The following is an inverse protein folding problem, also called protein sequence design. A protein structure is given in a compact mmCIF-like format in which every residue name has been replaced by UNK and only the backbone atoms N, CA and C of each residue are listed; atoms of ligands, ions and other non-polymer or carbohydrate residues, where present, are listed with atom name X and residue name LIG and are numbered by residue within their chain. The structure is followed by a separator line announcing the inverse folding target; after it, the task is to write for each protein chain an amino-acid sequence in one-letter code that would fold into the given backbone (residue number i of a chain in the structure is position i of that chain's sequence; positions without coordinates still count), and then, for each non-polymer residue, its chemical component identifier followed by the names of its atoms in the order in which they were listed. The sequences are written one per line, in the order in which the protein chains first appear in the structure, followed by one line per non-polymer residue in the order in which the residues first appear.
data_IF_582068682031
#
_entry.id   IF_582068682031
#
_cell.length_a   1.000
_cell.length_b   1.000
_cell.length_c   1.000
_cell.angle_alpha   90.00
_cell.angle_beta   90.00
_cell.angle_gamma   90.00
#
_symmetry.space_group_name_H-M   'P 1'
#
loop_
_entity.id
_entity.type
_entity.pdbx_description
1 polymer ?
#
# COMPACT_ATOMS: atom_id res chain seq x y z
N UNK A 1 36.03 49.26 58.02
CA UNK A 1 35.84 48.00 58.45
C UNK A 1 34.99 47.63 56.79
N UNK A 2 35.70 46.73 55.89
CA UNK A 2 35.81 46.42 54.74
C UNK A 2 34.44 45.47 54.63
N UNK A 3 33.39 45.84 53.69
CA UNK A 3 33.30 44.28 52.97
C UNK A 3 33.41 44.92 51.44
N UNK A 4 33.73 43.24 50.94
CA UNK A 4 34.04 43.32 49.21
C UNK A 4 32.83 42.48 48.94
N UNK A 5 32.82 43.11 46.73
CA UNK A 5 32.12 42.82 46.24
C UNK A 5 31.90 41.43 45.77
N UNK A 6 30.62 40.73 45.62
CA UNK A 6 30.42 39.65 44.67
C UNK A 6 29.55 39.99 43.50
N UNK A 7 29.54 40.08 42.01
CA UNK A 7 29.08 40.26 41.15
C UNK A 7 28.81 38.39 41.09
N UNK A 8 27.32 38.17 40.49
CA UNK A 8 27.49 36.32 40.11
C UNK A 8 26.69 36.31 38.65
N UNK A 9 27.56 36.17 37.90
CA UNK A 9 27.54 36.01 36.66
C UNK A 9 26.76 34.34 36.59
N UNK A 10 25.52 34.88 36.16
CA UNK A 10 24.62 33.80 35.60
C UNK A 10 24.86 32.92 34.01
N UNK A 11 25.73 31.77 34.12
CA UNK A 11 25.99 30.82 32.82
C UNK A 11 24.21 29.93 32.69
N UNK A 12 24.28 30.43 31.74
CA UNK A 12 22.69 29.56 31.38
C UNK A 12 22.92 28.19 31.34
N UNK A 13 23.41 26.69 31.15
CA UNK A 13 23.39 25.87 30.71
C UNK A 13 22.28 25.22 30.34
N UNK A 14 22.01 25.08 28.69
CA UNK A 14 21.22 24.26 27.85
C UNK A 14 21.35 23.20 28.13
N UNK A 15 20.52 21.89 28.82
CA UNK A 15 20.92 20.53 28.49
C UNK A 15 19.72 20.15 26.94
N UNK A 16 20.79 19.81 26.28
CA UNK A 16 20.15 18.62 25.09
C UNK A 16 19.34 18.08 25.12
N UNK A 17 18.03 17.79 25.12
CA UNK A 17 17.09 16.86 25.07
C UNK A 17 17.59 15.33 23.77
N UNK A 18 18.51 14.54 24.51
CA UNK A 18 18.34 13.58 23.49
C UNK A 18 17.23 12.98 23.90
N UNK A 19 16.26 12.65 22.60
CA UNK A 19 15.47 11.46 22.27
C UNK A 19 15.85 10.21 22.04
N UNK A 20 16.31 9.32 22.46
CA UNK A 20 16.87 8.30 21.96
C UNK A 20 15.61 7.21 21.72
N UNK A 21 15.82 6.91 20.59
CA UNK A 21 14.44 6.59 20.03
C UNK A 21 13.42 4.93 20.68
N UNK A 22 12.08 4.91 20.83
CA UNK A 22 11.29 4.31 20.69
C UNK A 22 11.40 3.64 19.70
N UNK A 23 12.62 2.11 19.90
CA UNK A 23 12.86 0.88 19.40
C UNK A 23 11.09 0.20 20.01
N UNK A 24 10.15 0.82 19.14
CA UNK A 24 8.83 -0.23 19.26
C UNK A 24 9.51 -1.90 19.06
N UNK A 25 9.72 -2.71 19.47
CA UNK A 25 10.04 -3.82 19.59
C UNK A 25 8.86 -4.45 19.20
N UNK A 26 9.05 -4.88 18.30
CA UNK A 26 8.09 -5.92 17.10
C UNK A 26 7.63 -6.58 18.16
N UNK A 27 6.25 -6.71 18.44
CA UNK A 27 5.34 -7.32 19.28
C UNK A 27 4.81 -8.54 18.09
N UNK A 28 4.79 -9.85 18.47
CA UNK A 28 4.03 -10.77 17.07
C UNK A 28 2.44 -10.38 17.52
N UNK A 29 2.29 -9.40 16.51
CA UNK A 29 0.46 -9.11 16.38
C UNK A 29 0.70 -9.87 15.52
N UNK A 30 0.09 -10.97 15.44
CA UNK A 30 -0.56 -11.56 14.21
C UNK A 30 -2.07 -11.77 14.56
N UNK A 31 -2.99 -11.96 13.98
CA UNK A 31 -4.01 -11.63 14.72
C UNK A 31 -5.02 -12.89 13.59
N UNK A 32 -6.12 -13.46 14.37
CA UNK A 32 -7.05 -14.25 13.26
C UNK A 32 -7.19 -13.84 11.72
N UNK A 33 -7.45 -14.79 11.20
CA UNK A 33 -7.51 -14.11 9.82
C UNK A 33 -9.07 -13.64 9.56
N UNK A 34 -10.08 -14.37 10.39
CA UNK A 34 -11.68 -14.12 10.30
C UNK A 34 -11.73 -12.48 10.72
N UNK A 35 -11.11 -11.58 11.40
CA UNK A 35 -10.87 -10.62 11.02
C UNK A 35 -10.85 -9.38 9.79
N UNK A 36 -9.92 -10.23 9.11
CA UNK A 36 -9.98 -9.76 7.59
C UNK A 36 -10.49 -10.30 6.53
N UNK A 37 -11.12 -11.46 7.09
CA UNK A 37 -11.89 -12.35 5.70
C UNK A 37 -13.02 -11.92 5.51
N UNK A 38 -13.29 -11.73 4.28
CA UNK A 38 -14.44 -11.71 3.27
C UNK A 38 -13.78 -11.07 1.74
N UNK A 39 -15.17 -10.09 1.37
CA UNK A 39 -14.94 -9.98 -0.01
C UNK A 39 -14.86 -8.77 -0.09
N UNK A 40 -14.55 -8.16 -0.89
CA UNK A 40 -13.47 -6.84 -0.93
C UNK A 40 -13.70 -6.12 -2.37
N UNK A 41 -14.61 -4.88 -2.45
CA UNK A 41 -14.90 -4.18 -3.70
C UNK A 41 -13.50 -2.76 -4.29
N UNK A 42 -12.96 -3.10 -5.46
CA UNK A 42 -12.26 -1.41 -4.59
C UNK A 42 -12.46 -0.49 -5.55
N UNK A 43 -12.78 0.79 -4.36
CA UNK A 43 -13.50 1.87 -4.50
C UNK A 43 -11.92 2.73 -4.81
N UNK A 44 -10.82 2.62 -5.41
CA UNK A 44 -9.70 3.27 -5.69
C UNK A 44 -9.22 2.59 -6.54
N UNK A 45 -8.53 2.73 -7.58
CA UNK A 45 -7.33 1.86 -8.37
C UNK A 45 -6.91 3.18 -8.76
N UNK A 46 -5.71 4.03 -8.72
CA UNK A 46 -4.96 4.67 -9.45
C UNK A 46 -3.50 4.98 -9.46
N UNK A 47 -3.20 5.25 -10.63
CA UNK A 47 -1.52 5.53 -10.54
C UNK A 47 -1.59 6.93 -10.85
N UNK A 48 -0.64 7.60 -10.02
CA UNK A 48 0.12 8.74 -9.97
C UNK A 48 1.32 9.07 -10.58
N UNK A 49 1.77 9.27 -11.85
CA UNK A 49 2.83 9.36 -12.13
C UNK A 49 4.06 10.38 -10.95
N UNK A 50 5.01 9.75 -11.14
CA UNK A 50 6.19 11.17 -10.38
C UNK A 50 6.01 12.46 -11.17
N UNK A 51 5.88 12.40 -12.30
CA UNK A 51 6.59 13.43 -13.52
C UNK A 51 4.86 13.81 -13.86
N UNK A 52 5.25 15.46 -13.52
CA UNK A 52 3.53 16.22 -13.83
C UNK A 52 3.62 16.52 -14.84
N UNK A 53 4.51 15.94 -16.25
CA UNK A 53 4.26 15.92 -17.76
C UNK A 53 3.15 14.56 -17.87
N UNK A 54 2.83 13.59 -17.09
CA UNK A 54 1.95 12.78 -17.26
C UNK A 54 0.61 12.84 -16.24
N UNK A 55 -0.41 12.47 -17.04
CA UNK A 55 -1.77 13.11 -16.45
C UNK A 55 -1.80 11.39 -15.09
N UNK A 56 -2.40 11.31 -14.02
CA UNK A 56 -2.80 10.53 -13.15
C UNK A 56 -4.00 9.31 -14.15
N UNK A 57 -3.76 8.16 -13.80
CA UNK A 57 -4.38 6.99 -14.49
C UNK A 57 -5.27 6.24 -13.78
N UNK A 58 -6.97 6.47 -13.80
CA UNK A 58 -7.08 5.68 -12.83
C UNK A 58 -7.44 4.41 -13.63
N UNK A 59 -6.91 3.26 -13.34
CA UNK A 59 -6.96 2.10 -12.96
C UNK A 59 -8.60 1.31 -13.05
N UNK A 60 -9.44 1.65 -12.39
CA UNK A 60 -10.90 1.20 -12.34
C UNK A 60 -11.33 1.57 -13.40
N UNK A 61 -11.07 2.49 -14.37
CA UNK A 61 -12.13 2.92 -15.54
C UNK A 61 -11.49 1.75 -16.32
N UNK A 62 -10.75 1.07 -16.60
CA UNK A 62 -10.33 0.16 -17.26
C UNK A 62 -10.74 -1.13 -17.15
N UNK A 63 -11.31 -1.37 -16.03
CA UNK A 63 -11.51 -2.67 -15.51
C UNK A 63 -13.70 -2.70 -15.76
N UNK A 64 -13.97 -3.72 -15.51
CA UNK A 64 -15.21 -4.24 -14.86
C UNK A 64 -15.78 -4.48 -13.24
N UNK A 65 -16.10 -2.90 -12.86
CA UNK A 65 -15.92 -3.21 -11.31
C UNK A 65 -16.72 -4.28 -10.62
N UNK A 66 -17.72 -4.88 -11.19
CA UNK A 66 -18.90 -5.83 -10.73
C UNK A 66 -17.96 -7.30 -10.53
N UNK A 67 -16.66 -6.99 -11.34
CA UNK A 67 -15.90 -8.15 -11.48
C UNK A 67 -14.50 -8.62 -10.63
N UNK A 68 -14.33 -7.19 -10.19
CA UNK A 68 -13.10 -6.76 -9.87
C UNK A 68 -13.17 -6.92 -8.75
N UNK A 69 -12.55 -8.01 -7.69
CA UNK A 69 -12.78 -7.93 -6.35
C UNK A 69 -11.37 -8.76 -5.71
N UNK A 70 -10.99 -8.34 -4.17
CA UNK A 70 -10.05 -9.01 -3.58
C UNK A 70 -10.68 -9.56 -2.46
N UNK A 71 -10.67 -11.43 -2.49
CA UNK A 71 -11.30 -11.60 -1.53
C UNK A 71 -10.22 -12.51 -0.69
N UNK A 72 -10.39 -12.26 0.68
CA UNK A 72 -9.56 -13.18 1.61
C UNK A 72 -10.35 -14.14 2.10
N UNK A 73 -9.90 -15.29 2.34
CA UNK A 73 -10.32 -16.77 3.05
C UNK A 73 -9.61 -16.49 4.39
N UNK A 74 -10.84 -16.46 5.61
CA UNK A 74 -10.46 -17.46 6.58
C UNK A 74 -8.35 -18.51 6.74
N UNK A 75 -8.40 -19.17 5.53
CA UNK A 75 -7.50 -19.82 5.37
C UNK A 75 -6.10 -19.26 5.54
N UNK A 76 -5.94 -18.01 5.54
CA UNK A 76 -4.50 -16.82 4.94
C UNK A 76 -4.47 -17.39 3.57
N UNK A 77 -5.56 -17.63 2.92
CA UNK A 77 -5.77 -17.41 1.16
C UNK A 77 -6.00 -16.36 0.34
N UNK A 78 -6.07 -15.64 -0.22
CA UNK A 78 -6.78 -14.78 -1.32
C UNK A 78 -6.68 -15.17 -2.38
N UNK A 79 -7.97 -14.38 -2.92
CA UNK A 79 -8.22 -14.88 -4.51
C UNK A 79 -8.56 -13.41 -5.27
N UNK A 80 -7.80 -12.53 -6.12
CA UNK A 80 -7.75 -11.33 -6.60
C UNK A 80 -8.93 -12.10 -7.94
N UNK A 81 -9.76 -11.44 -8.23
CA UNK A 81 -10.50 -11.53 -9.71
C UNK A 81 -10.72 -10.23 -10.10
N UNK A 82 -10.33 -10.01 -11.64
CA UNK A 82 -10.27 -8.91 -12.12
C UNK A 82 -10.50 -9.04 -13.45
N UNK A 83 -11.56 -8.08 -14.47
CA UNK A 83 -11.61 -8.06 -15.92
C UNK A 83 -11.76 -6.74 -16.30
N UNK A 84 -10.63 -6.44 -17.45
CA UNK A 84 -10.54 -5.28 -18.57
C UNK A 84 -11.80 -5.07 -18.97
N UNK A 85 -11.82 -4.22 -19.29
CA UNK A 85 -13.21 -3.91 -20.35
C UNK A 85 -13.06 -4.76 -21.56
N UNK A 86 -13.92 -5.36 -21.94
CA UNK A 86 -14.04 -6.04 -23.18
C UNK A 86 -13.17 -7.21 -23.35
N UNK A 87 -11.98 -7.53 -21.89
CA UNK A 87 -11.58 -9.17 -21.66
C UNK A 87 -12.10 -9.98 -21.28
N UNK A 88 -11.36 -11.18 -20.87
CA UNK A 88 -11.79 -12.32 -20.17
C UNK A 88 -11.64 -11.99 -18.35
N UNK A 89 -12.51 -12.79 -17.70
CA UNK A 89 -12.24 -12.33 -16.42
C UNK A 89 -10.66 -13.72 -15.84
N UNK A 90 -10.22 -13.12 -15.16
CA UNK A 90 -9.00 -13.27 -14.85
C UNK A 90 -8.82 -13.76 -13.29
N UNK A 91 -8.16 -14.92 -12.71
CA UNK A 91 -8.08 -15.02 -11.46
C UNK A 91 -6.69 -15.78 -10.69
N UNK A 92 -5.82 -14.76 -9.62
CA UNK A 92 -5.04 -15.09 -9.41
C UNK A 92 -4.95 -15.43 -8.19
N UNK A 93 -4.06 -15.86 -7.23
CA UNK A 93 -4.33 -16.52 -5.96
C UNK A 93 -2.69 -16.49 -5.08
N UNK A 94 -3.00 -16.36 -4.06
CA UNK A 94 -2.06 -16.84 -3.26
C UNK A 94 -2.18 -17.03 -1.95
N UNK A 95 -1.13 -16.72 -0.72
CA UNK A 95 -1.49 -16.47 0.33
C UNK A 95 -1.39 -14.89 0.91
N UNK A 96 -1.76 -14.68 2.58
CA UNK A 96 -1.70 -13.25 3.28
C UNK A 96 -1.64 -13.96 4.69
N UNK A 97 -0.71 -12.44 4.98
CA UNK A 97 -0.84 -12.23 6.83
C UNK A 97 -1.59 -11.21 7.15
N UNK A 98 -1.87 -11.65 8.32
CA UNK A 98 -2.47 -10.33 8.73
C UNK A 98 -1.90 -10.28 10.17
N UNK A 99 -1.90 -8.44 10.72
CA UNK A 99 -1.29 -7.97 12.01
C UNK A 99 -2.82 -7.31 12.41
N UNK A 100 -2.94 -6.32 13.61
CA UNK A 100 -3.78 -5.55 14.26
C UNK A 100 -4.22 -4.25 13.10
N UNK A 101 -2.74 -3.83 12.36
CA UNK A 101 -2.77 -2.75 11.56
C UNK A 101 -2.60 -2.61 9.87
N UNK A 102 -2.67 -4.39 9.71
CA UNK A 102 -1.56 -4.59 8.00
C UNK A 102 -2.63 -5.84 7.73
N UNK A 103 -2.79 -5.95 6.00
CA UNK A 103 -2.47 -7.40 5.37
C UNK A 103 -1.41 -7.43 4.74
N UNK A 104 -0.13 -8.31 4.87
CA UNK A 104 0.27 -8.59 3.84
C UNK A 104 -0.03 -9.25 2.27
N UNK A 105 0.00 -9.10 1.37
CA UNK A 105 -0.82 -9.91 0.56
C UNK A 105 0.81 -10.39 -0.91
N UNK A 106 0.79 -11.83 -0.60
CA UNK A 106 1.86 -12.57 -1.48
C UNK A 106 1.14 -13.45 -2.62
N UNK A 107 1.05 -13.21 -3.80
CA UNK A 107 0.51 -13.68 -4.89
C UNK A 107 1.54 -14.99 -5.16
N UNK A 108 1.18 -15.81 -5.67
CA UNK A 108 2.13 -16.80 -6.87
C UNK A 108 3.25 -16.29 -7.71
N UNK A 109 4.22 -16.53 -7.94
CA UNK A 109 5.30 -15.85 -8.51
C UNK A 109 5.10 -16.66 -9.93
N UNK A 110 4.80 -17.60 -10.21
CA UNK A 110 4.13 -17.83 -11.71
C UNK A 110 3.39 -16.89 -12.19
N UNK A 111 2.35 -16.23 -11.59
CA UNK A 111 1.04 -15.33 -11.74
C UNK A 111 1.96 -13.48 -11.99
N UNK A 112 2.88 -13.49 -11.78
CA UNK A 112 3.39 -12.14 -11.60
C UNK A 112 3.00 -11.19 -12.80
N UNK A 113 2.79 -11.44 -14.15
CA UNK A 113 2.79 -10.94 -15.09
C UNK A 113 1.07 -10.45 -15.39
N UNK A 114 -0.11 -10.87 -14.55
CA UNK A 114 -1.33 -10.73 -14.07
C UNK A 114 -1.47 -9.75 -12.82
N UNK A 115 -0.48 -9.37 -12.26
CA UNK A 115 -0.40 -9.01 -11.12
C UNK A 115 0.12 -7.38 -12.33
N UNK A 116 0.97 -7.45 -13.01
CA UNK A 116 2.16 -6.55 -13.07
C UNK A 116 1.28 -5.94 -14.34
N UNK A 117 0.04 -6.71 -15.30
CA UNK A 117 -1.01 -5.87 -16.13
C UNK A 117 -2.09 -4.83 -15.32
N UNK A 118 -2.16 -5.34 -13.77
CA UNK A 118 -2.91 -4.46 -13.03
C UNK A 118 -2.10 -3.17 -12.55
N UNK A 119 -0.68 -2.79 -12.79
CA UNK A 119 0.27 -2.19 -12.19
C UNK A 119 0.67 -2.45 -11.11
N UNK A 120 0.18 -3.64 -10.45
CA UNK A 120 0.34 -4.14 -8.88
C UNK A 120 1.50 -4.83 -9.37
N UNK A 121 2.46 -4.95 -8.14
CA UNK A 121 3.97 -6.17 -7.34
C UNK A 121 2.57 -7.22 -7.23
N UNK A 122 3.52 -8.52 -7.41
CA UNK A 122 3.15 -9.64 -7.23
C UNK A 122 3.15 -10.07 -5.48
N UNK A 123 3.58 -9.20 -4.44
CA UNK A 123 3.50 -8.56 -2.93
C UNK A 123 3.19 -7.40 -2.54
N UNK A 124 2.08 -6.74 -2.06
CA UNK A 124 1.48 -5.92 -1.62
C UNK A 124 1.56 -5.65 -0.15
N UNK A 125 1.19 -4.72 0.59
CA UNK A 125 0.50 -4.63 1.51
C UNK A 125 -0.16 -3.39 1.80
N UNK A 126 -1.68 -3.95 2.17
CA UNK A 126 -2.76 -2.96 2.62
C UNK A 126 -2.54 -2.56 3.97
N UNK A 127 -2.58 -0.99 4.29
CA UNK A 127 -3.12 -0.71 6.01
C UNK A 127 -4.61 -1.17 6.31
N UNK A 128 -4.61 -1.61 7.52
CA UNK A 128 -6.27 -1.47 8.19
C UNK A 128 -6.86 0.06 8.04
N UNK A 129 -7.48 0.39 8.08
CA UNK A 129 -8.43 1.78 7.95
C UNK A 129 -9.24 1.60 9.21
N UNK A 130 -10.04 0.35 8.67
CA UNK A 130 -10.99 0.31 10.08
C UNK A 130 -11.13 -1.46 10.13
N UNK A 131 -12.58 -1.82 10.03
CA UNK A 131 -12.74 -3.06 10.01
C UNK A 131 -13.09 -3.32 8.48
N UNK A 132 -13.51 -2.85 8.01
CA UNK A 132 -13.91 -2.82 6.32
C UNK A 132 -13.55 -1.92 5.44
N UNK A 133 -12.25 -1.35 5.70
CA UNK A 133 -11.85 -0.70 4.74
C UNK A 133 -10.15 -0.88 4.59
N UNK A 134 -9.71 -1.36 3.54
CA UNK A 134 -8.33 -1.98 3.28
C UNK A 134 -7.71 -0.76 2.70
N UNK A 135 -6.29 0.03 2.69
CA UNK A 135 -6.04 0.98 1.67
C UNK A 135 -4.35 1.09 1.03
N UNK A 136 -3.78 1.11 0.87
CA UNK A 136 -2.53 1.35 0.54
C UNK A 136 -1.81 2.42 -0.75
N UNK A 137 -0.76 3.56 -0.33
CA UNK A 137 0.19 3.77 -0.89
C UNK A 137 0.94 2.99 -1.76
N UNK A 138 1.79 2.94 -3.02
CA UNK A 138 2.62 1.95 -3.09
C UNK A 138 3.53 2.63 -4.70
N UNK A 139 5.05 2.97 -3.92
CA UNK A 139 5.33 3.81 -4.81
C UNK A 139 6.34 2.61 -6.07
N UNK A 140 6.27 2.78 -7.24
CA UNK A 140 6.36 1.40 -8.07
C UNK A 140 7.44 2.38 -9.65
N UNK A 141 7.61 1.57 -10.17
CA UNK A 141 7.95 1.74 -11.40
C UNK A 141 7.20 0.51 -12.14
N UNK A 142 6.41 1.34 -13.33
CA UNK A 142 5.46 0.45 -13.64
C UNK A 142 5.98 0.68 -15.74
N UNK A 143 5.51 -0.44 -15.93
CA UNK A 143 5.36 -0.87 -17.57
C UNK A 143 4.13 0.31 -18.02
N UNK A 144 3.69 1.19 -18.19
CA UNK A 144 3.24 1.67 -18.59
C UNK A 144 2.21 1.51 -20.57
N UNK A 145 3.07 0.99 -21.12
CA UNK A 145 2.77 0.18 -22.64
C UNK A 145 2.35 -0.59 -22.77
N UNK A 146 2.79 -2.02 -21.85
CA UNK A 146 1.89 -3.06 -21.51
C UNK A 146 0.63 -2.62 -21.03
N UNK A 147 0.04 -1.58 -20.13
CA UNK A 147 -0.96 -1.27 -19.59
C UNK A 147 -1.66 -0.90 -21.17
N UNK A 148 -1.26 0.17 -21.67
CA UNK A 148 -2.60 0.76 -22.82
C UNK A 148 -1.16 0.97 -24.15
N UNK A 149 -1.71 1.24 -25.03
CA UNK A 149 -0.93 1.78 -26.24
C UNK A 149 -1.02 3.34 -26.34
N UNK A 150 -1.72 4.07 -25.55
CA UNK A 150 -1.87 5.45 -25.73
C UNK A 150 -0.42 5.91 -24.82
N UNK A 151 0.33 5.03 -24.02
CA UNK A 151 1.64 5.07 -23.36
C UNK A 151 2.47 4.46 -23.85
N UNK A 152 2.76 4.25 -25.36
CA UNK A 152 3.75 3.76 -26.32
C UNK A 152 4.97 4.16 -26.06
N UNK A 153 6.50 3.84 -25.64
CA UNK A 153 7.44 3.77 -25.56
C UNK A 153 7.74 4.00 -24.24
N UNK A 154 6.64 4.45 -23.18
CA UNK A 154 6.85 4.86 -21.58
C UNK A 154 6.49 3.16 -20.65
N UNK A 155 8.02 1.95 -21.03
CA UNK A 155 8.12 1.48 -20.32
C UNK A 155 8.66 1.11 -18.50
N UNK A 156 9.60 2.34 -18.14
CA UNK A 156 9.63 2.82 -16.96
C UNK A 156 9.14 3.75 -16.40
N UNK A 157 8.05 3.83 -15.92
CA UNK A 157 7.38 5.40 -15.15
C UNK A 157 7.17 4.95 -14.14
N UNK A 158 8.04 6.00 -13.09
CA UNK A 158 7.80 6.06 -11.48
C UNK A 158 6.22 6.69 -11.22
N UNK A 159 6.02 6.53 -10.26
CA UNK A 159 4.71 6.81 -9.69
C UNK A 159 4.20 6.33 -8.32
N UNK A 160 2.82 6.42 -7.88
CA UNK A 160 2.34 6.23 -7.09
C UNK A 160 1.26 5.24 -7.43
N UNK A 161 0.70 4.02 -6.90
CA UNK A 161 -0.21 3.50 -6.91
C UNK A 161 -1.28 3.37 -5.61
N UNK A 162 -2.27 4.12 -5.56
CA UNK A 162 -2.90 4.32 -4.67
C UNK A 162 -4.25 3.33 -4.76
N UNK A 163 -4.34 2.47 -3.29
CA UNK A 163 -5.16 1.25 -3.55
C UNK A 163 -6.51 1.57 -2.66
N UNK A 164 -7.89 1.79 -2.73
CA UNK A 164 -8.75 1.73 -1.37
C UNK A 164 -9.82 0.66 -2.35
N UNK A 165 -9.53 -0.55 -0.94
CA UNK A 165 -10.74 -1.21 -0.99
C UNK A 165 -12.08 -1.45 0.25
N UNK A 166 -12.93 -1.63 -0.07
CA UNK A 166 -14.42 -2.01 0.78
C UNK A 166 -14.99 -2.96 0.61
N UNK A 167 -14.63 -3.87 2.27
CA UNK A 167 -15.32 -4.69 2.35
C UNK A 167 -16.95 -4.88 2.02
N UNK A 168 -17.71 -5.76 1.27
CA UNK A 168 -19.14 -6.14 0.86
C UNK A 168 -19.96 -6.58 2.08
#
# INVERSE_FOLDING_TARGET
MMKHVTRTSVSLLIPVVLLLGLSACDSNDTVDFDVVAGDYAFTQFAFTPASSLLQPLNVLDTLVTANTRLQLFSSGRFTLMYQFVGGSSEFVGGDYTVTSSRVRIKGDAKEKAFYEALLLSNEFTLTRESDTVLSAEIEREVNLEEFSRRYQGLTAVKGTLSLRLQRQ
#
